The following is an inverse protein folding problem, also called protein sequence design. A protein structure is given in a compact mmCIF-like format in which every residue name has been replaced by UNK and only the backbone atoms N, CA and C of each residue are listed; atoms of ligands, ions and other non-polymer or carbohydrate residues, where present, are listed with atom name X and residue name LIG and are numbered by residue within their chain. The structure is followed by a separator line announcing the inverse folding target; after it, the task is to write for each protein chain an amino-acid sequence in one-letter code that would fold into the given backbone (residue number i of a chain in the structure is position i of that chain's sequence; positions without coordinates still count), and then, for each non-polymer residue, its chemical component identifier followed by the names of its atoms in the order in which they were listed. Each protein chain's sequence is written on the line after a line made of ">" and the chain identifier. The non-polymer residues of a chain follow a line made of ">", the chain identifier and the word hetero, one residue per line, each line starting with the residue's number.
data_IF_786350820156
#
_entry.id   IF_786350820156
#
_cell.length_a   1.000
_cell.length_b   1.000
_cell.length_c   1.000
_cell.angle_alpha   90.00
_cell.angle_beta   90.00
_cell.angle_gamma   90.00
#
_symmetry.space_group_name_H-M   'P 1'
#
loop_
_entity.id
_entity.type
_entity.pdbx_description
1 polymer ?
#
# COMPACT_ATOMS: atom_id res chain seq x y z
N UNK A 1 -21.43 14.23 -4.29
CA UNK A 1 -20.67 15.43 -4.36
C UNK A 1 -19.23 14.84 -3.82
N UNK A 2 -18.25 15.76 -4.81
CA UNK A 2 -17.17 14.89 -4.45
C UNK A 2 -16.19 15.51 -3.20
N UNK A 3 -15.34 14.55 -2.72
CA UNK A 3 -15.04 14.45 -1.43
C UNK A 3 -13.39 14.71 -1.11
N UNK A 4 -12.59 15.25 -0.61
CA UNK A 4 -11.53 15.76 -0.27
C UNK A 4 -10.91 14.28 -0.65
N UNK A 5 -11.25 13.11 -0.87
CA UNK A 5 -10.24 11.64 -1.42
C UNK A 5 -10.38 11.60 -2.23
N UNK A 6 -11.61 11.69 -3.08
CA UNK A 6 -11.67 11.82 -4.44
C UNK A 6 -10.29 13.17 -5.01
N UNK A 7 -10.59 14.39 -4.76
CA UNK A 7 -9.50 15.58 -4.70
C UNK A 7 -8.42 15.45 -4.71
N UNK A 8 -7.79 14.92 -3.65
CA UNK A 8 -6.35 14.29 -3.41
C UNK A 8 -6.15 13.29 -4.29
N UNK A 9 -7.29 11.87 -4.19
CA UNK A 9 -6.50 10.96 -5.24
C UNK A 9 -6.09 11.44 -6.92
N UNK A 10 -7.02 12.36 -7.38
CA UNK A 10 -7.24 13.04 -8.51
C UNK A 10 -5.47 13.99 -8.62
N UNK A 11 -5.13 14.66 -7.99
CA UNK A 11 -3.89 14.96 -7.75
C UNK A 11 -2.79 14.44 -7.86
N UNK A 12 -2.78 13.02 -6.76
CA UNK A 12 -1.61 12.41 -6.31
C UNK A 12 -1.17 11.17 -7.04
N UNK A 13 -2.59 9.93 -7.54
CA UNK A 13 -2.72 8.97 -8.02
C UNK A 13 -3.09 8.98 -9.37
N UNK A 14 -2.64 7.95 -10.16
CA UNK A 14 -3.04 7.90 -11.59
C UNK A 14 -4.28 7.62 -12.17
N UNK A 15 -4.97 8.26 -13.08
CA UNK A 15 -6.53 8.29 -13.43
C UNK A 15 -7.13 6.91 -13.14
N UNK A 16 -6.25 5.67 -13.34
CA UNK A 16 -7.38 4.38 -13.30
C UNK A 16 -7.21 4.00 -11.49
N UNK A 17 -6.33 4.69 -10.37
CA UNK A 17 -6.36 4.44 -9.26
C UNK A 17 -7.48 5.73 -8.79
N UNK A 18 -7.28 6.90 -9.09
CA UNK A 18 -8.13 7.65 -8.51
C UNK A 18 -9.79 7.19 -8.85
N UNK A 19 -10.02 6.55 -9.97
CA UNK A 19 -11.35 6.47 -11.11
C UNK A 19 -11.66 5.05 -9.80
N UNK A 20 -10.90 4.15 -9.46
CA UNK A 20 -11.26 3.07 -8.15
C UNK A 20 -12.08 3.59 -6.97
N UNK A 21 -10.71 4.71 -6.33
CA UNK A 21 -11.44 5.22 -4.91
C UNK A 21 -12.13 6.00 -4.97
N UNK A 22 -13.00 6.59 -6.22
CA UNK A 22 -13.89 7.16 -6.57
C UNK A 22 -15.20 6.84 -6.77
N UNK A 23 -15.21 5.58 -7.25
CA UNK A 23 -16.28 4.68 -7.40
C UNK A 23 -16.63 4.09 -5.98
N UNK A 24 -16.13 3.66 -5.07
CA UNK A 24 -15.97 3.20 -3.62
C UNK A 24 -17.28 4.03 -2.92
N UNK A 25 -17.91 3.59 -1.75
CA UNK A 25 -18.89 4.19 -0.93
C UNK A 25 -17.92 4.17 0.26
N UNK A 26 -18.40 4.88 1.39
CA UNK A 26 -17.42 4.92 2.40
C UNK A 26 -18.01 3.32 3.18
N UNK A 27 -17.02 2.74 4.31
CA UNK A 27 -15.87 3.17 4.65
C UNK A 27 -14.81 2.31 3.38
N UNK A 28 -15.38 1.74 2.48
CA UNK A 28 -14.30 1.06 0.99
C UNK A 28 -13.22 2.11 0.86
N UNK A 29 -14.32 3.14 0.35
CA UNK A 29 -13.42 4.71 -0.58
C UNK A 29 -12.18 4.91 0.83
N UNK A 30 -12.21 5.05 1.82
CA UNK A 30 -11.36 5.48 2.74
C UNK A 30 -10.25 4.67 2.96
N UNK A 31 -10.29 3.52 3.35
CA UNK A 31 -9.39 2.39 3.16
C UNK A 31 -8.89 2.13 2.02
N UNK A 32 -9.27 1.92 0.67
CA UNK A 32 -8.47 1.97 -0.77
C UNK A 32 -7.86 2.85 -0.59
N UNK A 33 -8.28 4.50 -0.08
CA UNK A 33 -7.12 5.25 -0.67
C UNK A 33 -6.06 5.65 0.25
N UNK A 34 -6.27 4.97 1.66
CA UNK A 34 -5.08 4.78 2.46
C UNK A 34 -4.47 3.32 2.20
N UNK A 35 -4.58 2.33 1.55
CA UNK A 35 -3.66 1.16 0.83
C UNK A 35 -3.00 1.53 -0.30
N UNK A 36 -3.66 2.32 -1.29
CA UNK A 36 -3.12 2.83 -2.41
C UNK A 36 -1.67 3.65 -2.24
N UNK A 37 -2.74 4.74 -1.24
CA UNK A 37 -0.86 5.89 -0.46
C UNK A 37 -0.25 4.97 0.19
N UNK A 38 -0.25 4.13 1.02
CA UNK A 38 0.97 3.26 1.97
C UNK A 38 1.60 2.34 1.06
N UNK A 39 0.99 1.72 0.05
CA UNK A 39 1.60 1.09 -0.88
C UNK A 39 2.89 1.95 -1.78
N UNK A 40 2.40 3.01 -2.08
CA UNK A 40 3.15 4.38 -3.34
C UNK A 40 4.41 4.21 -2.18
N UNK A 41 3.98 5.04 -1.15
CA UNK A 41 4.99 5.57 -0.24
C UNK A 41 6.29 4.37 0.25
N UNK A 42 5.42 3.22 0.53
CA UNK A 42 7.05 2.13 1.17
C UNK A 42 7.17 2.27 -0.62
N UNK A 43 7.21 2.31 -1.27
CA UNK A 43 7.63 1.81 -2.41
C UNK A 43 9.39 3.65 -2.39
N UNK A 44 8.47 4.62 -2.48
CA UNK A 44 8.99 6.07 -2.53
C UNK A 44 9.66 5.98 -1.42
N UNK A 45 10.06 5.74 -0.15
CA UNK A 45 10.56 5.79 1.41
C UNK A 45 11.49 4.54 0.79
N UNK A 46 11.38 3.61 0.08
CA UNK A 46 12.57 2.30 -0.44
C UNK A 46 13.29 3.27 -0.95
N UNK A 47 13.17 3.87 -2.05
CA UNK A 47 14.28 4.77 -2.98
C UNK A 47 14.81 6.14 -3.09
N UNK A 48 14.14 6.38 -1.84
CA UNK A 48 14.17 7.91 -0.65
C UNK A 48 13.79 9.12 -2.51
N UNK A 49 13.01 8.81 -3.04
CA UNK A 49 12.57 9.70 -4.04
C UNK A 49 11.35 10.93 -3.69
N UNK A 50 11.04 10.66 -2.59
CA UNK A 50 9.61 11.38 -1.95
C UNK A 50 8.85 11.71 -3.04
N UNK A 51 7.66 11.95 -2.38
CA UNK A 51 6.50 12.30 -2.89
C UNK A 51 5.96 12.94 -4.11
N UNK A 52 6.85 13.10 -4.87
CA UNK A 52 6.98 14.12 -6.11
C UNK A 52 6.50 12.40 -6.96
N UNK A 53 6.67 12.08 -6.83
CA UNK A 53 6.93 10.36 -8.21
C UNK A 53 5.38 9.40 -7.60
N UNK A 54 4.24 9.66 -7.07
CA UNK A 54 3.30 8.98 -6.67
C UNK A 54 2.37 8.73 -8.25
N UNK A 55 2.69 9.48 -9.16
CA UNK A 55 1.65 9.89 -10.20
C UNK A 55 2.54 8.65 -11.28
N UNK A 56 3.54 8.28 -11.09
CA UNK A 56 4.18 7.80 -12.39
C UNK A 56 4.40 6.33 -11.93
N UNK A 57 4.44 5.39 -10.28
CA UNK A 57 3.72 4.48 -9.81
C UNK A 57 2.76 3.93 -10.41
N UNK A 58 2.77 2.71 -10.90
CA UNK A 58 1.09 1.86 -10.41
C UNK A 58 0.58 0.75 -9.46
N UNK A 59 -0.23 0.97 -8.75
CA UNK A 59 -0.30 -0.21 -7.64
C UNK A 59 -1.52 -0.78 -7.86
N UNK A 60 -2.06 -1.40 -7.78
CA UNK A 60 -3.35 -2.83 -8.23
C UNK A 60 -3.53 -2.82 -6.80
N UNK A 61 -4.53 -2.64 -6.27
CA UNK A 61 -5.45 -2.46 -4.94
C UNK A 61 -6.59 -3.37 -5.06
N UNK A 62 -6.88 -4.55 -5.64
CA UNK A 62 -8.08 -4.95 -5.16
C UNK A 62 -9.09 -5.09 -3.83
N UNK A 63 -10.17 -5.21 -3.84
CA UNK A 63 -10.84 -4.77 -2.13
C UNK A 63 -10.80 -6.04 -1.38
N UNK A 64 -10.65 -7.42 -1.58
CA UNK A 64 -10.00 -8.78 -1.01
C UNK A 64 -8.65 -9.33 -1.56
N UNK A 65 -8.02 -9.19 -2.20
CA UNK A 65 -6.55 -9.58 -2.03
C UNK A 65 -5.31 -8.73 -1.93
N UNK A 66 -4.03 -8.72 -1.65
CA UNK A 66 -3.00 -8.27 -1.25
C UNK A 66 -2.34 -7.27 -2.40
N UNK A 67 -2.41 -5.82 -2.01
CA UNK A 67 -2.05 -5.27 -2.78
C UNK A 67 -0.54 -5.21 -3.73
N UNK A 68 -0.78 -5.38 -5.05
CA UNK A 68 0.59 -4.99 -5.99
C UNK A 68 0.91 -4.25 -6.98
N UNK A 69 2.57 -3.84 -6.63
CA UNK A 69 3.19 -2.96 -7.60
C UNK A 69 3.20 -3.59 -8.78
N UNK A 70 2.51 -2.52 -9.84
CA UNK A 70 2.71 -3.32 -11.34
C UNK A 70 4.18 -2.76 -11.70
N UNK A 71 4.19 -0.88 -11.32
CA UNK A 71 4.92 -0.81 -11.71
C UNK A 71 5.95 0.28 -11.21
N UNK A 72 7.09 0.48 -10.76
CA UNK A 72 8.12 -0.33 -11.25
C UNK A 72 8.26 -2.07 -11.35
N UNK A 73 8.94 -2.58 -11.72
CA UNK A 73 8.85 -4.04 -11.97
C UNK A 73 10.16 -4.56 -11.20
N UNK A 74 10.59 -5.93 -10.35
CA UNK A 74 11.49 -6.27 -9.96
C UNK A 74 11.68 -5.60 -8.30
N UNK A 75 10.49 -5.27 -7.86
CA UNK A 75 10.41 -5.25 -6.23
C UNK A 75 8.90 -5.80 -6.04
N UNK A 76 9.02 -6.01 -4.69
CA UNK A 76 8.22 -6.65 -4.00
C UNK A 76 7.48 -5.84 -2.51
N UNK A 77 6.68 -5.89 -2.96
CA UNK A 77 5.25 -4.76 -2.17
C UNK A 77 4.72 -6.01 -1.39
N UNK A 78 5.06 -5.97 0.00
CA UNK A 78 4.09 -6.47 0.83
C UNK A 78 3.22 -5.47 1.66
N UNK A 79 1.77 -5.71 1.64
CA UNK A 79 1.06 -5.07 3.09
C UNK A 79 0.94 -6.20 4.54
N UNK A 80 0.60 -4.92 5.31
CA UNK A 80 1.40 -5.42 6.69
C UNK A 80 -0.35 -5.85 7.34
N UNK A 81 -0.09 -6.91 8.11
CA UNK A 81 -1.29 -7.44 9.57
C UNK A 81 -1.30 -6.92 10.03
N UNK A 82 -1.87 -5.81 10.67
CA UNK A 82 -1.82 -4.59 11.60
C UNK A 82 -3.44 -5.27 12.36
N UNK A 83 -3.19 -5.02 13.49
CA UNK A 83 -4.21 -5.48 14.89
C UNK A 83 -5.05 -4.47 14.64
N UNK A 84 -4.89 -3.28 14.43
CA UNK A 84 -6.47 -2.18 13.84
C UNK A 84 -6.42 -2.64 12.27
N UNK A 85 -7.66 -2.69 12.28
CA UNK A 85 -8.36 -3.07 10.79
C UNK A 85 -8.33 -1.39 10.43
N UNK A 86 -8.53 -0.54 10.90
CA UNK A 86 -8.48 1.16 10.41
C UNK A 86 -7.00 0.95 10.11
N UNK A 87 -6.21 0.48 10.45
CA UNK A 87 -5.06 1.28 9.84
C UNK A 87 -3.99 0.23 8.70
N UNK A 88 -3.18 0.53 7.71
CA UNK A 88 -2.65 0.04 6.31
C UNK A 88 -1.15 -0.12 6.99
N UNK A 89 -0.65 -0.54 6.46
CA UNK A 89 0.82 -0.70 6.49
C UNK A 89 1.69 -1.48 5.32
N UNK A 90 2.33 -0.98 4.73
CA UNK A 90 3.09 -1.62 3.45
C UNK A 90 4.70 -1.72 3.43
N UNK A 91 5.31 -2.67 3.28
CA UNK A 91 6.46 -2.42 2.84
C UNK A 91 7.17 -2.86 1.40
N UNK A 92 8.02 -1.91 0.99
CA UNK A 92 8.49 -2.56 -0.30
C UNK A 92 10.01 -2.64 -0.34
N UNK A 93 10.61 -3.46 -1.39
CA UNK A 93 11.66 -3.78 -1.19
C UNK A 93 12.57 -5.00 -2.05
N UNK A 94 13.96 -4.76 -3.04
CA UNK A 94 14.66 -5.05 -3.86
C UNK A 94 15.51 -6.26 -3.82
N UNK A 95 15.47 -6.97 -4.43
CA UNK A 95 16.80 -8.32 -4.43
C UNK A 95 16.03 -9.60 -4.40
N UNK A 96 16.76 -10.83 -3.85
CA UNK A 96 16.23 -11.96 -3.77
C UNK A 96 16.38 -12.71 -2.49
N UNK A 97 15.31 -13.62 -2.42
CA UNK A 97 15.35 -13.91 -0.86
C UNK A 97 15.09 -13.29 0.41
N UNK A 98 14.82 -12.01 0.14
CA UNK A 98 14.76 -11.46 1.43
C UNK A 98 13.31 -11.75 2.06
N UNK A 99 13.29 -12.29 3.53
CA UNK A 99 12.20 -12.44 4.37
C UNK A 99 12.02 -11.14 5.41
N UNK A 100 10.65 -11.04 5.16
CA UNK A 100 10.00 -10.19 6.47
C UNK A 100 9.92 -11.19 7.44
N UNK A 101 10.26 -10.53 9.05
CA UNK A 101 9.70 -10.74 9.93
C UNK A 101 9.50 -9.63 10.76
N UNK A 102 8.08 -9.80 11.71
CA UNK A 102 7.61 -8.39 12.47
C UNK A 102 7.60 -9.35 13.58
N UNK A 103 7.74 -8.00 14.35
CA UNK A 103 7.88 -8.60 16.16
C UNK A 103 7.08 -7.49 16.81
N UNK A 104 6.40 -7.91 17.39
CA UNK A 104 5.15 -6.79 18.35
C UNK A 104 6.23 -6.78 19.64
N UNK A 105 6.07 -5.23 20.32
CA UNK A 105 6.73 -5.38 21.55
C UNK A 105 5.19 -5.26 22.44
N UNK A 106 4.79 -5.58 22.97
CA UNK A 106 3.37 -5.93 23.62
C UNK A 106 3.47 -6.93 24.82
N UNK A 107 2.44 -7.08 25.86
CA UNK A 107 2.50 -8.36 26.75
C UNK A 107 1.83 -9.36 25.91
N UNK A 108 3.24 -10.20 25.45
CA UNK A 108 3.27 -11.55 24.91
C UNK A 108 3.95 -11.35 23.41
N UNK A 109 4.99 -11.93 23.88
CA UNK A 109 6.16 -12.08 22.61
C UNK A 109 5.17 -13.44 21.31
N UNK A 110 4.55 -12.57 20.57
CA UNK A 110 4.27 -13.41 19.47
C UNK A 110 4.96 -12.75 18.00
N UNK A 111 5.51 -13.71 17.11
CA UNK A 111 6.52 -13.65 16.15
C UNK A 111 5.22 -13.98 14.76
N UNK A 112 5.01 -12.53 14.07
CA UNK A 112 4.21 -13.42 13.00
C UNK A 112 5.21 -13.88 11.68
N UNK A 113 5.53 -14.50 11.25
CA UNK A 113 6.38 -14.99 10.01
C UNK A 113 5.45 -15.37 9.01
N UNK A 114 5.43 -13.84 7.99
CA UNK A 114 4.87 -14.43 6.11
C UNK A 114 5.84 -14.93 5.66
N UNK A 115 6.43 -16.05 5.22
CA UNK A 115 7.01 -15.77 3.96
C UNK A 115 6.51 -15.72 2.79
N UNK A 116 7.11 -14.69 2.05
CA UNK A 116 6.74 -14.49 0.64
C UNK A 116 7.64 -15.10 -0.37
N UNK A 117 7.31 -16.24 -1.02
CA UNK A 117 8.06 -16.79 -1.80
C UNK A 117 8.01 -15.81 -3.13
N UNK A 118 8.97 -16.56 -3.94
CA UNK A 118 9.25 -15.80 -5.26
C UNK A 118 8.23 -16.45 -6.46
#
# INVERSE_FOLDING_TARGET
>A
METDLDRLSSRTFTKAEAQVVRSLAEPLKSRTFFRIWTCKEAYLKATGDGLGKMKSLDVLCPIDQAAQLVNPQGWDLQELLLEEETLVGAVCAVGVDWRSRFWRLGAGFESASLVVGC
#
